data_IF_519296307996
#
_entry.id   IF_519296307996
#
_cell.length_a   1.000
_cell.length_b   1.000
_cell.length_c   1.000
_cell.angle_alpha   90.00
_cell.angle_beta   90.00
_cell.angle_gamma   90.00
#
_symmetry.space_group_name_H-M   'P 1'
#
loop_
_entity.id
_entity.type
_entity.pdbx_description
1 polymer ?
#
# COMPACT_ATOMS: atom_id res chain seq x y z
N UNK A 1 -40.63 -22.37 -42.32
CA UNK A 1 -39.58 -21.97 -41.89
C UNK A 1 -39.04 -21.05 -40.69
N UNK A 2 -39.51 -20.72 -39.73
CA UNK A 2 -39.30 -19.25 -39.33
C UNK A 2 -37.83 -18.93 -38.85
N UNK A 3 -37.70 -17.93 -40.01
CA UNK A 3 -36.55 -17.33 -40.03
C UNK A 3 -36.25 -16.46 -38.47
N UNK A 4 -37.18 -15.55 -37.71
CA UNK A 4 -37.19 -15.69 -36.79
C UNK A 4 -36.32 -15.87 -35.78
N UNK A 5 -36.87 -17.37 -35.72
CA UNK A 5 -36.26 -18.16 -34.58
C UNK A 5 -34.73 -18.46 -34.89
N UNK A 6 -34.51 -18.27 -35.71
CA UNK A 6 -32.94 -18.77 -36.23
C UNK A 6 -32.35 -17.77 -35.79
N UNK A 7 -32.74 -16.26 -36.15
CA UNK A 7 -31.71 -15.30 -35.34
C UNK A 7 -31.65 -15.17 -34.16
N UNK A 8 -32.69 -15.64 -33.18
CA UNK A 8 -32.62 -15.19 -31.73
C UNK A 8 -32.02 -16.70 -31.30
N UNK A 9 -31.42 -17.57 -32.15
CA UNK A 9 -30.68 -18.92 -31.39
C UNK A 9 -29.40 -18.09 -31.91
N UNK A 10 -28.90 -17.40 -32.81
CA UNK A 10 -27.69 -17.27 -33.42
C UNK A 10 -27.08 -16.05 -32.39
N UNK A 11 -28.20 -15.49 -32.07
CA UNK A 11 -27.91 -13.98 -31.11
C UNK A 11 -27.70 -14.70 -29.33
N UNK A 12 -28.16 -15.66 -28.83
CA UNK A 12 -28.64 -16.28 -27.76
C UNK A 12 -26.98 -16.82 -27.47
N UNK A 13 -26.11 -17.25 -28.59
CA UNK A 13 -24.45 -17.73 -28.77
C UNK A 13 -24.11 -17.02 -28.22
N UNK A 14 -23.81 -15.71 -28.75
CA UNK A 14 -22.97 -14.74 -29.07
C UNK A 14 -22.32 -13.97 -27.46
N UNK A 15 -23.45 -13.78 -26.71
CA UNK A 15 -23.60 -13.34 -25.38
C UNK A 15 -22.77 -14.16 -24.30
N UNK A 16 -22.19 -15.66 -24.60
CA UNK A 16 -21.95 -16.23 -23.34
C UNK A 16 -20.34 -16.28 -23.81
N UNK A 17 -19.93 -15.63 -24.47
CA UNK A 17 -18.09 -15.53 -24.22
C UNK A 17 -17.45 -14.40 -23.85
N UNK A 18 -18.01 -13.96 -22.98
CA UNK A 18 -17.66 -12.40 -22.63
C UNK A 18 -17.15 -12.85 -20.79
N UNK A 19 -16.80 -13.39 -19.81
CA UNK A 19 -15.79 -13.66 -19.04
C UNK A 19 -15.00 -14.35 -18.95
N UNK A 20 -14.08 -13.45 -19.53
CA UNK A 20 -12.41 -13.93 -19.66
C UNK A 20 -12.19 -13.50 -18.08
N UNK A 21 -12.41 -14.54 -16.86
CA UNK A 21 -11.99 -14.01 -15.51
C UNK A 21 -10.61 -13.98 -16.02
N UNK A 22 -10.13 -12.71 -15.79
CA UNK A 22 -9.02 -12.48 -15.43
C UNK A 22 -7.96 -13.52 -14.61
N UNK A 23 -7.40 -14.24 -14.68
CA UNK A 23 -6.14 -14.84 -13.95
C UNK A 23 -5.28 -13.64 -13.37
N UNK A 24 -5.93 -13.40 -12.31
CA UNK A 24 -4.47 -12.69 -11.54
C UNK A 24 -3.64 -13.30 -11.00
N UNK A 25 -2.71 -13.21 -11.24
CA UNK A 25 -1.12 -14.11 -10.85
C UNK A 25 -1.19 -13.37 -9.32
N UNK A 26 -1.91 -14.60 -8.69
CA UNK A 26 -1.52 -14.23 -7.19
C UNK A 26 -0.22 -14.02 -7.13
N UNK A 27 0.64 -13.51 -6.39
CA UNK A 27 1.66 -12.71 -6.08
C UNK A 27 1.49 -13.23 -4.76
N UNK A 28 2.71 -13.98 -4.13
CA UNK A 28 2.92 -14.47 -2.86
C UNK A 28 4.24 -13.64 -2.15
N UNK A 29 4.27 -13.22 -1.19
CA UNK A 29 5.17 -13.10 -0.06
C UNK A 29 5.64 -13.93 1.06
N UNK A 30 6.74 -13.28 1.89
CA UNK A 30 6.60 -13.98 3.19
C UNK A 30 6.63 -12.39 4.32
N UNK A 31 6.34 -12.57 5.05
CA UNK A 31 6.31 -11.09 6.29
C UNK A 31 7.56 -10.71 6.87
N UNK A 32 8.17 -9.74 6.89
CA UNK A 32 9.32 -9.85 7.29
C UNK A 32 9.24 -8.31 8.43
N UNK A 33 10.20 -7.93 9.15
CA UNK A 33 10.33 -6.68 10.17
C UNK A 33 10.38 -5.60 8.84
N UNK A 34 9.27 -4.78 9.17
CA UNK A 34 9.39 -3.68 8.19
C UNK A 34 10.61 -2.28 8.62
N UNK A 35 11.69 -2.05 7.83
CA UNK A 35 12.12 -0.74 7.86
C UNK A 35 12.02 -0.16 6.86
N UNK A 36 12.67 1.53 7.08
CA UNK A 36 12.41 2.64 6.04
C UNK A 36 13.78 3.18 6.26
N UNK A 37 14.21 3.63 5.56
CA UNK A 37 15.34 4.63 5.48
C UNK A 37 15.57 6.20 5.57
N UNK A 38 15.23 6.97 6.29
CA UNK A 38 14.82 8.00 6.70
C UNK A 38 15.82 9.14 5.95
N UNK A 39 15.51 9.84 4.72
CA UNK A 39 17.04 10.88 4.61
C UNK A 39 16.52 12.05 4.96
N UNK A 40 17.01 12.90 6.06
CA UNK A 40 16.69 14.27 6.42
C UNK A 40 16.73 15.32 5.41
N UNK A 41 17.61 14.94 4.72
CA UNK A 41 17.89 16.41 4.09
C UNK A 41 17.23 16.96 3.04
N UNK A 42 15.65 16.58 3.06
CA UNK A 42 14.94 17.35 2.09
C UNK A 42 13.73 17.94 2.90
N UNK A 43 13.89 18.67 3.57
CA UNK A 43 13.02 19.34 4.33
C UNK A 43 13.39 20.71 5.12
N UNK A 44 14.57 20.69 5.38
CA UNK A 44 15.02 22.11 6.29
C UNK A 44 16.53 23.08 5.35
N UNK A 45 16.54 23.28 3.95
CA UNK A 45 17.83 23.67 3.55
C UNK A 45 16.93 24.88 2.74
N UNK A 46 16.34 25.22 2.49
CA UNK A 46 15.46 26.41 2.37
C UNK A 46 15.43 27.48 2.73
N UNK A 47 15.95 28.06 4.06
CA UNK A 47 15.84 29.15 4.64
C UNK A 47 16.83 29.25 6.12
N UNK A 48 18.18 29.08 5.39
CA UNK A 48 19.40 29.61 6.43
C UNK A 48 20.75 28.91 5.50
N UNK A 49 21.51 29.70 5.38
CA UNK A 49 22.66 29.50 4.36
C UNK A 49 23.63 28.76 5.83
N UNK A 50 23.14 27.82 5.64
CA UNK A 50 24.42 26.63 6.89
C UNK A 50 24.98 25.80 6.06
N UNK A 51 25.99 25.44 6.14
CA UNK A 51 27.05 24.11 5.63
C UNK A 51 25.89 23.32 5.55
N UNK A 52 25.88 22.02 3.89
CA UNK A 52 25.17 20.98 4.11
C UNK A 52 25.20 20.14 5.34
N UNK A 53 25.26 19.63 6.60
CA UNK A 53 25.25 19.23 7.73
C UNK A 53 25.36 17.51 6.64
N UNK A 54 26.32 16.98 6.61
CA UNK A 54 26.24 15.70 6.14
C UNK A 54 25.24 14.90 7.28
N UNK A 55 23.83 14.98 6.82
CA UNK A 55 22.67 14.18 7.12
C UNK A 55 23.10 12.68 7.22
N UNK A 56 22.72 11.93 8.02
CA UNK A 56 22.98 10.63 7.35
C UNK A 56 21.84 10.02 7.77
N UNK A 57 21.60 9.14 6.79
CA UNK A 57 20.98 7.92 6.53
C UNK A 57 20.47 7.19 7.96
N UNK A 58 19.32 7.16 8.16
CA UNK A 58 19.05 6.34 9.64
C UNK A 58 17.83 5.44 8.99
N UNK A 59 17.97 4.33 9.15
CA UNK A 59 16.89 3.16 9.12
C UNK A 59 15.76 3.44 11.22
N UNK A 60 14.62 3.25 10.53
CA UNK A 60 13.41 3.77 11.55
C UNK A 60 13.10 2.38 11.04
N UNK A 61 12.69 1.54 12.71
CA UNK A 61 11.71 0.24 12.37
C UNK A 61 10.62 1.41 12.49
N UNK A 62 9.12 0.20 11.78
CA UNK A 62 8.21 0.59 11.66
C UNK A 62 7.08 -0.31 12.66
N UNK A 63 6.16 0.05 12.50
CA UNK A 63 5.23 -0.82 13.75
C UNK A 63 4.89 -1.74 12.88
N UNK A 64 4.93 -3.13 13.07
CA UNK A 64 4.60 -4.58 12.44
C UNK A 64 3.15 -4.68 12.98
N UNK A 65 1.81 -4.52 12.49
CA UNK A 65 0.90 -4.60 12.42
C UNK A 65 -0.12 -5.04 10.84
N UNK A 66 -1.19 -5.33 11.20
CA UNK A 66 -1.93 -5.76 10.25
C UNK A 66 -3.33 -4.46 10.59
N UNK A 67 -3.54 -3.60 9.82
CA UNK A 67 -4.73 -2.88 9.96
C UNK A 67 -5.43 -2.71 8.78
N UNK A 68 -6.97 -3.12 9.88
CA UNK A 68 -8.29 -3.34 8.65
C UNK A 68 -8.50 -2.28 7.81
N UNK A 69 -8.04 -0.90 7.87
CA UNK A 69 -8.71 -0.14 6.79
C UNK A 69 -6.98 1.42 6.98
N UNK A 70 -7.08 1.78 5.71
CA UNK A 70 -6.86 3.22 6.03
C UNK A 70 -7.95 4.25 5.17
N UNK A 71 -7.14 5.64 6.05
CA UNK A 71 -7.57 6.64 5.18
C UNK A 71 -6.08 7.47 4.00
N UNK A 72 -7.47 8.18 3.26
CA UNK A 72 -6.13 8.95 2.18
C UNK A 72 -6.23 10.39 1.88
N UNK A 73 -5.31 10.66 2.51
CA UNK A 73 -5.25 12.33 2.39
C UNK A 73 -4.26 12.87 1.01
N UNK A 74 -4.94 13.81 0.51
CA UNK A 74 -4.11 14.36 -0.69
C UNK A 74 -4.37 16.32 0.31
N UNK A 75 -2.59 16.02 0.16
CA UNK A 75 -2.40 17.81 0.82
C UNK A 75 -2.09 18.79 -0.56
N UNK A 76 -3.18 19.61 -0.93
CA UNK A 76 -2.41 20.22 -2.35
C UNK A 76 -1.38 21.37 -1.58
N UNK A 77 -0.24 21.08 -1.98
CA UNK A 77 0.65 21.62 -1.02
C UNK A 77 0.62 22.92 -1.44
N UNK A 78 0.65 23.91 -0.30
CA UNK A 78 0.97 25.03 0.02
C UNK A 78 2.71 25.21 -0.03
N UNK A 79 3.16 24.65 -1.16
CA UNK A 79 5.05 24.38 -1.43
C UNK A 79 4.55 25.55 -2.42
N UNK A 80 5.71 26.58 -2.59
CA UNK A 80 5.53 27.43 -3.92
C UNK A 80 6.08 26.86 -5.27
N UNK A 81 6.06 25.55 -5.22
CA UNK A 81 6.65 24.25 -6.59
C UNK A 81 5.74 23.65 -6.63
N UNK A 82 4.56 23.61 -5.96
CA UNK A 82 3.01 23.54 -6.21
C UNK A 82 3.02 21.68 -6.29
N UNK A 83 4.12 20.98 -5.73
CA UNK A 83 4.00 19.63 -5.65
C UNK A 83 2.73 19.15 -4.26
N UNK A 84 2.04 18.38 -5.18
CA UNK A 84 1.19 17.70 -4.56
C UNK A 84 1.54 16.57 -3.78
N UNK A 85 1.00 16.49 -2.12
CA UNK A 85 1.44 15.30 -1.69
C UNK A 85 0.28 14.20 -1.59
N UNK A 86 0.27 12.83 -1.78
CA UNK A 86 -0.27 12.24 -1.60
C UNK A 86 -0.14 11.32 -0.30
N UNK A 87 -1.08 11.25 0.81
CA UNK A 87 -0.78 9.86 2.37
C UNK A 87 -1.53 9.05 2.09
N UNK A 88 -1.33 7.56 2.63
CA UNK A 88 -1.91 6.97 3.43
C UNK A 88 -1.73 7.52 4.73
N UNK A 89 -2.90 6.76 5.52
CA UNK A 89 -2.85 7.52 6.77
C UNK A 89 -3.35 6.11 7.25
N UNK A 90 -2.61 5.67 8.67
CA UNK A 90 -3.14 4.49 9.10
C UNK A 90 -3.07 4.60 10.62
N UNK A 91 -4.28 4.73 11.48
CA UNK A 91 -4.56 5.39 12.60
C UNK A 91 -4.86 4.16 13.84
N UNK A 92 -4.64 4.12 15.07
CA UNK A 92 -5.43 3.16 16.19
C UNK A 92 -3.90 1.85 15.75
N UNK A 93 -4.39 1.12 16.54
CA UNK A 93 -3.73 -0.51 17.27
C UNK A 93 -4.38 -1.20 15.88
N UNK A 94 -3.38 -1.74 15.21
CA UNK A 94 -3.31 -2.69 14.47
C UNK A 94 -3.20 -4.04 15.04
N UNK A 95 -3.79 -5.46 14.12
CA UNK A 95 -3.18 -6.71 14.97
C UNK A 95 -1.83 -7.35 15.01
N UNK A 96 -1.07 -7.32 15.57
CA UNK A 96 0.30 -7.66 15.58
C UNK A 96 0.63 -9.02 14.95
N UNK A 97 1.52 -8.60 13.76
CA UNK A 97 2.38 -9.95 12.56
C UNK A 97 3.33 -10.86 13.43
N UNK A 98 3.20 -11.69 12.82
CA UNK A 98 4.80 -12.56 13.33
C UNK A 98 5.54 -12.74 11.80
N UNK A 99 7.08 -12.57 12.14
CA UNK A 99 7.93 -12.66 10.98
C UNK A 99 7.79 -14.34 10.55
N UNK A 100 7.83 -14.10 9.16
CA UNK A 100 7.73 -15.50 8.62
C UNK A 100 6.62 -15.81 8.09
N UNK A 101 5.59 -15.49 8.04
CA UNK A 101 3.99 -15.64 8.01
C UNK A 101 4.08 -15.31 6.19
N UNK A 102 3.28 -16.53 5.40
CA UNK A 102 3.12 -16.33 4.05
C UNK A 102 2.27 -15.61 4.08
N UNK A 103 1.94 -15.13 2.86
CA UNK A 103 1.45 -14.02 2.50
C UNK A 103 0.63 -13.78 0.74
N UNK A 104 -0.28 -13.97 1.09
CA UNK A 104 -0.76 -13.19 -0.53
C UNK A 104 -1.04 -11.67 -0.95
N UNK A 105 -0.60 -11.32 -1.94
CA UNK A 105 -0.84 -9.55 -2.05
C UNK A 105 -2.17 -9.66 -3.08
N UNK A 106 -3.26 -8.76 -2.33
CA UNK A 106 -4.23 -8.54 -2.61
C UNK A 106 -4.39 -7.31 -3.79
N UNK A 107 -3.87 -6.54 -3.14
CA UNK A 107 -4.00 -4.87 -3.91
C UNK A 107 -2.88 -3.68 -2.97
N UNK A 108 -2.95 -2.95 -3.87
CA UNK A 108 -1.89 -1.96 -3.77
C UNK A 108 -2.09 -0.43 -3.37
N UNK A 109 -1.86 -0.02 -2.46
CA UNK A 109 -2.26 1.66 -2.30
C UNK A 109 -1.32 2.28 -3.44
N UNK A 110 -2.09 3.43 -3.53
CA UNK A 110 -1.45 4.32 -4.68
C UNK A 110 -0.78 5.16 -4.22
N UNK A 111 -0.45 5.47 -2.48
CA UNK A 111 0.57 6.29 -1.66
C UNK A 111 1.81 5.44 -1.68
N UNK A 112 2.94 6.65 -1.97
CA UNK A 112 4.11 6.21 -2.02
C UNK A 112 4.93 6.67 -0.09
N UNK A 113 3.70 7.53 0.06
CA UNK A 113 4.18 8.14 1.72
C UNK A 113 3.30 7.84 2.23
N UNK A 114 3.43 7.26 3.87
CA UNK A 114 2.14 6.96 5.27
C UNK A 114 2.94 7.62 6.12
N UNK A 115 1.51 7.86 6.71
CA UNK A 115 1.66 8.98 7.94
C UNK A 115 0.81 7.61 9.02
N UNK A 116 1.57 7.43 10.34
CA UNK A 116 0.90 6.88 11.56
C UNK A 116 0.52 7.15 12.26
N UNK A 117 -0.58 7.06 13.26
CA UNK A 117 -1.11 8.13 14.30
C UNK A 117 -1.22 6.60 15.34
N UNK A 118 -0.79 6.46 16.65
CA UNK A 118 -0.73 5.85 17.55
C UNK A 118 -2.32 6.61 18.54
N UNK A 119 -3.20 6.21 18.64
CA UNK A 119 -4.35 6.82 19.33
C UNK A 119 -4.18 7.27 20.67
N UNK A 120 -3.28 7.51 21.06
CA UNK A 120 -2.26 7.64 22.61
C UNK A 120 -2.18 9.23 22.70
N UNK A 121 -2.23 9.71 21.62
CA UNK A 121 -1.56 11.79 21.30
C UNK A 121 -0.61 11.79 20.90
N UNK A 122 0.79 10.31 20.60
CA UNK A 122 1.81 10.71 20.35
C UNK A 122 1.66 11.19 19.19
N UNK A 123 2.57 12.06 18.88
CA UNK A 123 2.58 13.03 17.14
C UNK A 123 2.88 11.70 16.32
N UNK A 124 2.15 12.10 14.89
CA UNK A 124 2.23 11.66 13.86
C UNK A 124 3.53 11.26 13.33
N UNK A 125 3.76 10.16 12.85
CA UNK A 125 5.12 10.06 12.18
C UNK A 125 4.79 10.12 10.63
N UNK A 126 5.49 10.57 9.61
CA UNK A 126 5.74 10.39 7.97
C UNK A 126 6.66 9.30 7.55
N UNK A 127 6.56 8.84 6.92
CA UNK A 127 7.08 7.48 6.61
C UNK A 127 7.35 7.48 4.84
N UNK A 128 8.22 7.24 4.33
CA UNK A 128 8.46 6.64 2.78
C UNK A 128 8.53 5.32 2.48
N UNK A 129 7.25 5.01 2.87
CA UNK A 129 6.42 3.48 3.09
C UNK A 129 5.22 3.67 2.09
N UNK A 130 4.93 3.15 1.56
CA UNK A 130 3.02 3.07 0.97
C UNK A 130 2.72 1.56 1.72
N UNK A 131 1.26 1.55 1.03
CA UNK A 131 0.28 0.07 1.77
C UNK A 131 0.47 -0.57 0.98
N UNK A 132 0.31 -1.95 1.49
CA UNK A 132 -0.32 -2.59 0.51
C UNK A 132 -1.17 -3.98 1.09
N UNK A 133 -2.59 -4.69 0.48
CA UNK A 133 -3.35 -5.30 1.40
C UNK A 133 -3.47 -6.76 0.85
N UNK A 134 -2.51 -7.45 2.35
CA UNK A 134 -2.55 -8.87 2.28
C UNK A 134 -3.27 -9.91 2.62
N UNK A 135 -3.73 -11.03 2.36
CA UNK A 135 -4.10 -12.43 3.35
C UNK A 135 -3.21 -13.26 3.99
N UNK A 136 -3.10 -13.22 5.04
CA UNK A 136 -2.21 -14.19 5.58
C UNK A 136 -3.09 -15.74 5.35
N UNK A 137 -1.74 -16.37 4.55
CA UNK A 137 -2.39 -17.66 4.21
C UNK A 137 -3.33 -18.52 5.23
N UNK A 138 -2.74 -18.80 6.47
CA UNK A 138 -2.40 -19.71 7.58
C UNK A 138 -3.95 -19.12 8.64
N UNK A 139 -4.36 -17.65 8.02
CA UNK A 139 -5.46 -17.93 8.83
C UNK A 139 -7.17 -17.16 8.52
N UNK A 140 -6.26 -16.68 7.08
CA UNK A 140 -7.50 -16.09 5.69
C UNK A 140 -7.43 -14.64 6.40
N UNK A 141 -6.79 -13.98 7.41
CA UNK A 141 -7.05 -12.60 7.94
C UNK A 141 -6.48 -11.68 6.84
N UNK A 142 -7.30 -10.74 6.77
CA UNK A 142 -6.93 -9.48 6.01
C UNK A 142 -6.67 -8.36 5.91
N UNK A 143 -5.71 -7.84 5.35
CA UNK A 143 -5.78 -5.79 5.86
C UNK A 143 -4.41 -5.52 5.31
N UNK A 144 -4.10 -4.37 5.49
CA UNK A 144 -3.40 -3.26 5.28
C UNK A 144 -1.64 -3.46 5.67
N UNK A 145 -0.90 -3.55 5.60
CA UNK A 145 0.80 -3.39 5.74
C UNK A 145 1.45 -2.65 5.10
N UNK A 146 2.83 -2.27 5.95
CA UNK A 146 3.59 -1.51 4.69
C UNK A 146 4.13 -2.42 3.68
N UNK A 147 4.69 -1.40 2.59
CA UNK A 147 5.02 -2.04 1.22
C UNK A 147 6.11 -2.99 1.82
N UNK A 148 7.24 -2.36 2.90
CA UNK A 148 8.65 -2.88 3.36
C UNK A 148 8.39 -4.01 4.11
N UNK A 149 7.19 -4.37 4.45
CA UNK A 149 7.11 -5.56 5.63
C UNK A 149 7.00 -6.70 4.53
N UNK A 150 6.65 -6.74 3.35
CA UNK A 150 6.77 -8.15 2.40
C UNK A 150 7.61 -8.39 1.97
N UNK A 151 8.52 -9.58 1.59
CA UNK A 151 9.56 -9.78 0.14
C UNK A 151 8.71 -11.06 -0.19
N UNK A 152 8.97 -10.43 -1.47
CA UNK A 152 8.40 -11.06 -2.69
C UNK A 152 8.77 -11.59 -2.78
N UNK A 153 8.26 -13.67 -3.60
CA UNK A 153 8.75 -14.19 -4.13
C UNK A 153 8.74 -14.23 -5.07
N UNK A 154 10.33 -14.24 -5.45
CA UNK A 154 10.92 -14.77 -6.94
C UNK A 154 10.01 -15.67 -7.66
N UNK A 155 9.37 -15.35 -8.74
CA UNK A 155 9.29 -16.05 -10.03
C UNK A 155 10.16 -17.10 -10.44
#
# INVERSE_FOLDING_TARGET
MNWNLLFLTIFLLIVSSACESKISSTQLGILKEPKVTINPDITSSKFGGGAPSKLREFESDLVFELWESFDYKYLAGVSFDGVKEEFCIVSGEGVPLQIGQKVEIIDEARCLKSQYTRGDGTPFRRFPAGLIKIRIISTGQEGWVWTTSVEFESK
#
